data_IF_130977574170
#
_entry.id   IF_130977574170
#
_cell.length_a   1.000
_cell.length_b   1.000
_cell.length_c   1.000
_cell.angle_alpha   90.00
_cell.angle_beta   90.00
_cell.angle_gamma   90.00
#
_symmetry.space_group_name_H-M   'P 1'
#
loop_
_entity.id
_entity.type
_entity.pdbx_description
1 polymer ?
#
# COMPACT_ATOMS: atom_id res chain seq x y z
N UNK A 1 -3.96 -22.47 3.16
CA UNK A 1 -4.68 -21.66 2.63
C UNK A 1 -4.48 -20.16 3.11
N UNK A 2 -3.30 -19.97 3.69
CA UNK A 2 -3.49 -18.16 4.03
C UNK A 2 -2.29 -17.92 2.47
N UNK A 3 -1.21 -18.49 2.74
CA UNK A 3 -0.66 -18.14 1.49
C UNK A 3 -1.33 -18.01 0.29
N UNK A 4 -1.90 -18.50 -0.36
CA UNK A 4 -3.00 -18.17 -1.67
C UNK A 4 -3.72 -16.93 -1.62
N UNK A 5 -4.65 -16.68 -0.53
CA UNK A 5 -4.96 -15.44 -0.81
C UNK A 5 -3.90 -14.26 0.09
N UNK A 6 -3.18 -14.54 -0.02
CA UNK A 6 -2.31 -13.60 0.52
C UNK A 6 -1.91 -13.42 -1.11
N UNK A 7 -1.23 -13.96 -1.87
CA UNK A 7 -0.88 -14.23 -3.43
C UNK A 7 -2.05 -13.47 -4.38
N UNK A 8 -2.94 -13.76 -4.29
CA UNK A 8 -4.31 -13.23 -4.96
C UNK A 8 -4.60 -11.86 -4.82
N UNK A 9 -4.08 -11.21 -3.19
CA UNK A 9 -4.39 -10.16 -3.03
C UNK A 9 -3.51 -9.27 -3.56
N UNK A 10 -2.27 -9.60 -3.56
CA UNK A 10 -0.84 -8.80 -3.74
C UNK A 10 -0.99 -8.92 -5.89
N UNK A 11 -1.46 -10.05 -6.27
CA UNK A 11 -1.70 -10.21 -7.36
C UNK A 11 -2.89 -8.90 -8.05
N UNK A 12 -4.09 -8.80 -7.06
CA UNK A 12 -5.05 -7.93 -7.52
C UNK A 12 -4.34 -6.18 -7.26
N UNK A 13 -3.45 -5.79 -5.90
CA UNK A 13 -2.67 -5.11 -5.84
C UNK A 13 -1.94 -4.15 -6.95
N UNK A 14 -0.40 -5.51 -7.65
CA UNK A 14 -0.66 -5.36 -8.64
C UNK A 14 -0.92 -4.95 -9.82
N UNK A 15 -2.33 -5.23 -10.53
CA UNK A 15 -3.20 -4.63 -11.68
C UNK A 15 -3.40 -3.76 -11.42
N UNK A 16 -4.05 -2.98 -10.37
CA UNK A 16 -4.47 -1.79 -9.37
C UNK A 16 -3.46 -0.82 -9.69
N UNK A 17 -2.20 -1.46 -9.40
CA UNK A 17 -0.67 -0.36 -9.40
C UNK A 17 -0.46 -0.09 -11.19
N UNK A 18 -0.94 -1.18 -11.98
CA UNK A 18 -0.57 -0.96 -12.96
C UNK A 18 -1.60 -0.17 -13.93
N UNK A 19 -2.81 0.00 -13.02
CA UNK A 19 -4.13 1.02 -13.96
C UNK A 19 -3.41 1.90 -13.58
N UNK A 20 -2.99 2.60 -12.37
CA UNK A 20 -2.65 3.94 -11.56
C UNK A 20 -1.23 4.60 -11.94
N UNK A 21 -0.54 3.33 -12.09
CA UNK A 21 0.76 3.75 -13.08
C UNK A 21 0.46 4.71 -14.69
N UNK A 22 -0.50 4.01 -15.70
CA UNK A 22 -0.98 4.34 -16.67
C UNK A 22 -1.59 5.48 -16.57
N UNK A 23 -2.30 5.65 -15.69
CA UNK A 23 -3.45 7.16 -15.43
C UNK A 23 -2.60 8.19 -14.97
N UNK A 24 -1.44 7.84 -13.84
CA UNK A 24 -0.63 9.04 -13.39
C UNK A 24 0.52 9.61 -14.15
N UNK A 25 0.56 8.24 -15.44
CA UNK A 25 1.61 9.18 -16.23
C UNK A 25 0.88 9.71 -17.05
N UNK A 26 -0.07 9.66 -17.73
CA UNK A 26 -0.74 10.27 -18.62
C UNK A 26 -1.43 11.22 -18.10
N UNK A 27 -2.11 11.83 -16.95
CA UNK A 27 -2.03 12.85 -16.26
C UNK A 27 -1.17 13.68 -16.15
N UNK A 28 0.44 13.20 -16.17
CA UNK A 28 1.68 14.51 -15.84
C UNK A 28 1.83 14.86 -17.60
N UNK A 29 1.69 13.38 -18.49
CA UNK A 29 1.80 14.01 -19.70
C UNK A 29 1.03 14.94 -20.54
N UNK A 30 -0.26 15.02 -20.14
CA UNK A 30 -1.38 15.58 -20.28
C UNK A 30 -1.48 17.21 -19.44
N UNK A 31 -0.83 17.10 -18.40
CA UNK A 31 -0.50 17.96 -17.46
C UNK A 31 0.40 18.96 -18.07
N UNK A 32 1.91 18.57 -17.84
CA UNK A 32 2.57 18.95 -18.53
C UNK A 32 2.82 19.88 -19.76
N UNK A 33 2.96 21.06 -19.36
CA UNK A 33 3.16 22.09 -20.64
C UNK A 33 4.95 23.35 -20.83
N UNK A 34 5.20 23.13 -21.41
CA UNK A 34 6.42 24.13 -22.05
C UNK A 34 6.39 25.13 -21.01
N UNK A 35 6.04 25.47 -19.97
CA UNK A 35 5.53 26.73 -19.21
C UNK A 35 4.72 26.99 -17.91
N UNK A 36 4.47 25.71 -17.67
CA UNK A 36 3.65 24.56 -16.39
C UNK A 36 4.48 23.34 -16.01
N UNK A 37 4.45 23.23 -14.43
CA UNK A 37 5.19 22.22 -14.12
C UNK A 37 3.34 21.26 -13.72
N UNK A 38 3.50 19.99 -14.00
CA UNK A 38 2.41 19.26 -13.01
C UNK A 38 2.17 19.45 -12.44
N UNK A 39 0.40 19.34 -11.62
CA UNK A 39 0.22 19.48 -10.50
C UNK A 39 1.03 18.31 -9.36
N UNK A 40 1.44 19.25 -8.27
CA UNK A 40 2.33 18.55 -6.79
C UNK A 40 1.16 16.61 -6.64
N UNK A 41 0.16 16.98 -6.93
CA UNK A 41 -0.75 15.77 -6.06
C UNK A 41 -0.72 14.38 -7.23
N UNK A 42 -0.40 14.79 -8.67
CA UNK A 42 -0.16 14.42 -9.79
C UNK A 42 1.62 13.44 -9.48
N UNK A 43 2.18 14.24 -9.07
CA UNK A 43 3.82 13.61 -9.41
C UNK A 43 3.74 12.90 -7.68
N UNK A 44 3.04 13.42 -6.78
CA UNK A 44 2.83 12.15 -5.71
C UNK A 44 2.35 11.02 -5.88
N UNK A 45 0.82 10.66 -6.04
CA UNK A 45 0.47 9.31 -6.45
C UNK A 45 1.60 8.61 -7.12
N UNK A 46 2.47 9.22 -8.24
CA UNK A 46 3.47 8.66 -9.18
C UNK A 46 4.54 7.91 -8.44
N UNK A 47 4.68 8.73 -7.47
CA UNK A 47 5.79 8.41 -6.42
C UNK A 47 5.21 7.53 -5.83
N UNK A 48 4.00 7.16 -4.92
CA UNK A 48 3.30 6.40 -4.26
C UNK A 48 3.03 5.23 -5.27
N UNK A 49 3.07 5.42 -6.21
CA UNK A 49 3.40 3.88 -6.97
C UNK A 49 4.12 3.15 -7.25
N UNK A 50 5.22 4.06 -7.59
CA UNK A 50 6.63 3.58 -7.69
C UNK A 50 7.57 2.86 -6.33
N UNK A 51 6.69 3.50 -5.47
CA UNK A 51 7.32 2.88 -4.01
C UNK A 51 6.29 1.65 -3.46
N UNK A 52 4.68 1.59 -4.37
CA UNK A 52 4.14 0.35 -3.63
C UNK A 52 5.02 -0.84 -4.27
N UNK A 53 5.08 -0.60 -5.97
CA UNK A 53 6.07 -1.66 -6.52
C UNK A 53 6.97 -1.96 -5.96
N UNK A 54 7.86 -1.03 -5.47
CA UNK A 54 8.84 -1.54 -4.27
C UNK A 54 8.91 -2.60 -3.06
N UNK A 55 7.40 -2.38 -2.76
CA UNK A 55 6.81 -2.57 -1.66
C UNK A 55 6.66 -4.09 -1.81
N UNK A 56 5.84 -3.90 -2.86
CA UNK A 56 5.17 -4.92 -3.24
C UNK A 56 6.21 -6.22 -3.86
N UNK A 57 7.28 -6.04 -4.21
CA UNK A 57 8.53 -6.83 -4.49
C UNK A 57 8.91 -7.20 -2.92
N UNK A 58 8.85 -6.44 -2.58
CA UNK A 58 9.79 -6.70 -1.03
C UNK A 58 8.76 -8.05 -0.04
N UNK A 59 7.71 -7.80 -0.65
CA UNK A 59 6.42 -8.67 0.03
C UNK A 59 6.22 -10.22 -0.80
N UNK A 60 6.19 -9.48 -1.71
CA UNK A 60 6.61 -11.11 -2.46
C UNK A 60 7.74 -12.10 -2.75
N UNK A 61 8.81 -11.14 -2.61
CA UNK A 61 10.49 -12.12 -2.37
C UNK A 61 10.76 -12.41 -1.31
N UNK A 62 10.75 -12.04 -0.25
CA UNK A 62 10.66 -11.97 1.39
C UNK A 62 10.16 -13.34 1.59
N UNK A 63 9.26 -13.62 1.52
CA UNK A 63 8.85 -14.88 2.26
C UNK A 63 9.24 -16.28 1.32
N UNK A 64 9.61 -15.99 0.12
CA UNK A 64 10.54 -17.05 -0.80
C UNK A 64 11.63 -17.25 -0.80
N UNK A 65 12.32 -16.33 -0.57
CA UNK A 65 14.09 -16.21 -0.33
C UNK A 65 15.08 -16.14 1.19
N UNK A 66 13.65 -15.72 2.22
CA UNK A 66 14.53 -15.29 3.26
C UNK A 66 13.51 -15.15 4.16
N UNK A 67 12.92 -16.40 4.90
CA UNK A 67 12.18 -16.39 6.29
C UNK A 67 12.76 -16.05 7.59
N UNK A 68 14.18 -16.03 7.19
CA UNK A 68 15.26 -15.39 8.50
C UNK A 68 15.43 -14.27 8.75
N UNK A 69 15.01 -12.97 7.26
CA UNK A 69 15.20 -11.80 7.20
C UNK A 69 14.30 -11.14 7.13
N UNK A 70 12.51 -11.77 7.77
CA UNK A 70 11.60 -11.70 7.85
C UNK A 70 10.96 -10.75 9.04
N UNK A 71 11.44 -9.29 9.33
CA UNK A 71 11.51 -8.60 10.42
C UNK A 71 10.14 -8.26 10.61
N UNK A 72 8.83 -9.06 11.35
CA UNK A 72 7.46 -8.37 10.84
C UNK A 72 7.38 -7.16 11.76
N UNK A 73 8.08 -6.07 12.40
CA UNK A 73 7.88 -5.06 12.43
C UNK A 73 8.57 -4.30 11.48
N UNK A 74 9.73 -4.42 10.70
CA UNK A 74 9.85 -3.77 8.96
C UNK A 74 8.54 -3.85 8.33
N UNK A 75 7.73 -4.30 7.80
CA UNK A 75 7.17 -5.28 7.17
C UNK A 75 5.52 -4.50 7.59
N UNK A 76 5.30 -4.21 9.00
CA UNK A 76 4.29 -3.68 9.24
C UNK A 76 4.62 -2.23 9.45
N UNK A 77 5.82 -1.64 9.49
CA UNK A 77 5.66 -0.10 9.50
C UNK A 77 5.91 0.29 7.50
N UNK A 78 6.50 -0.37 6.99
CA UNK A 78 6.23 0.16 5.60
C UNK A 78 4.84 -0.71 5.03
N UNK A 79 4.42 -1.46 5.56
CA UNK A 79 2.48 -1.21 5.04
C UNK A 79 1.98 0.05 5.63
N UNK A 80 2.15 0.60 6.70
CA UNK A 80 1.41 1.35 7.77
C UNK A 80 1.95 2.94 6.87
N UNK A 81 3.14 2.80 6.21
CA UNK A 81 3.79 3.97 5.74
C UNK A 81 3.05 4.29 4.09
N UNK A 82 2.84 2.98 3.88
CA UNK A 82 2.21 2.57 2.44
C UNK A 82 1.12 3.26 2.56
N UNK A 83 0.07 2.89 3.11
CA UNK A 83 -1.03 3.15 3.49
C UNK A 83 -1.55 4.66 3.92
N UNK A 84 -0.92 5.28 4.65
CA UNK A 84 -0.54 6.52 4.71
C UNK A 84 -0.21 7.42 3.85
N UNK A 85 0.47 7.02 2.81
CA UNK A 85 1.11 7.45 1.28
C UNK A 85 -0.44 7.43 0.57
N UNK A 86 -1.06 6.18 0.32
CA UNK A 86 -1.97 6.03 0.06
C UNK A 86 -3.59 6.80 -0.46
N UNK A 87 -3.53 7.22 1.20
CA UNK A 87 -4.16 8.16 1.46
C UNK A 87 -4.30 9.28 1.42
N UNK A 88 -3.15 9.93 1.86
CA UNK A 88 -3.18 11.38 1.84
C UNK A 88 -2.98 11.62 -0.07
N UNK A 89 -2.16 11.00 -0.53
CA UNK A 89 -2.09 11.40 -2.27
C UNK A 89 -3.69 11.16 -2.95
N UNK A 90 -4.89 10.00 -2.34
CA UNK A 90 -5.79 10.06 -3.13
C UNK A 90 -6.53 11.15 -2.49
N UNK A 91 -6.48 11.80 -1.60
CA UNK A 91 -7.05 12.72 -1.02
C UNK A 91 -6.82 13.98 -1.32
N UNK A 92 -5.31 14.54 -1.74
CA UNK A 92 -5.15 15.73 -2.61
C UNK A 92 -5.27 15.62 -3.82
N UNK A 93 -5.19 14.44 -4.38
CA UNK A 93 -5.80 14.29 -6.21
C UNK A 93 -7.22 14.81 -6.19
N UNK A 94 -8.05 14.14 -4.55
CA UNK A 94 -9.93 14.51 -4.70
C UNK A 94 -9.77 16.23 -4.54
N UNK A 95 -8.85 16.54 -3.62
CA UNK A 95 -9.26 18.28 -3.13
C UNK A 95 -8.64 18.72 -4.18
N UNK A 96 -7.63 18.39 -5.27
CA UNK A 96 -7.16 19.09 -6.41
C UNK A 96 -8.14 19.21 -7.49
N UNK A 97 -9.18 17.91 -7.69
CA UNK A 97 -9.71 17.91 -8.63
C UNK A 97 -11.23 19.10 -8.50
N UNK A 98 -11.51 18.55 -7.06
CA UNK A 98 -12.41 19.17 -6.53
C UNK A 98 -14.17 18.27 -7.03
N UNK A 99 -15.55 18.68 -7.54
CA UNK A 99 -16.47 17.82 -7.82
C UNK A 99 -16.52 18.54 -9.26
N UNK A 100 -15.70 18.20 -10.46
CA UNK A 100 -15.41 19.09 -11.69
C UNK A 100 -16.65 18.18 -12.57
N UNK A 101 -18.00 18.67 -13.09
CA UNK A 101 -18.67 18.51 -14.36
C UNK A 101 -17.49 18.00 -15.58
N UNK A 102 -16.88 16.63 -15.18
CA UNK A 102 -16.08 16.73 -16.64
C UNK A 102 -16.93 16.46 -17.81
N UNK A 103 -17.59 17.41 -18.84
CA UNK A 103 -18.27 17.29 -20.17
C UNK A 103 -18.03 16.24 -21.18
N UNK A 104 -17.59 14.83 -21.20
CA UNK A 104 -16.43 14.39 -21.70
C UNK A 104 -15.18 14.90 -22.26
N UNK A 105 -14.26 15.95 -21.28
CA UNK A 105 -13.03 15.87 -21.31
C UNK A 105 -11.95 14.40 -20.51
N UNK A 106 -11.77 14.06 -21.17
CA UNK A 106 -10.82 12.37 -21.05
C UNK A 106 -9.81 13.13 -19.49
N UNK A 107 -9.19 13.94 -19.75
CA UNK A 107 -8.56 13.97 -18.30
C UNK A 107 -8.93 14.41 -17.09
N UNK A 108 -10.00 14.79 -17.17
CA UNK A 108 -10.94 15.34 -16.05
C UNK A 108 -11.47 13.35 -15.36
N UNK A 109 -11.93 13.25 -16.33
CA UNK A 109 -12.35 11.93 -16.13
C UNK A 109 -11.30 10.59 -15.70
N UNK A 110 -10.13 10.72 -16.61
CA UNK A 110 -8.88 9.68 -16.03
C UNK A 110 -8.72 10.55 -14.68
N UNK A 111 -8.22 11.80 -14.26
CA UNK A 111 -8.24 12.34 -12.70
C UNK A 111 -9.64 11.57 -11.93
N UNK A 112 -10.23 11.74 -12.01
CA UNK A 112 -11.95 11.15 -11.30
C UNK A 112 -10.97 9.15 -11.11
N UNK A 113 -11.05 8.72 -12.01
CA UNK A 113 -10.43 7.58 -12.05
C UNK A 113 -9.33 7.35 -11.40
N UNK A 114 -8.25 7.68 -11.16
CA UNK A 114 -7.07 7.76 -10.43
C UNK A 114 -7.60 8.33 -8.83
N UNK A 115 -8.49 9.28 -8.41
CA UNK A 115 -8.75 9.06 -7.03
C UNK A 115 -9.34 7.72 -6.65
N UNK A 116 -10.69 7.20 -7.53
CA UNK A 116 -11.43 6.04 -7.45
C UNK A 116 -10.51 5.18 -6.80
N UNK A 117 -8.86 4.56 -8.42
CA UNK A 117 -8.72 3.70 -7.95
C UNK A 117 -7.05 3.51 -6.69
N UNK A 118 -6.93 4.82 -6.07
CA UNK A 118 -6.50 5.26 -5.71
C UNK A 118 -6.96 5.35 -3.93
N UNK A 119 -8.33 4.92 -3.91
CA UNK A 119 -8.80 4.48 -2.55
C UNK A 119 -9.02 2.82 -2.68
N UNK A 120 -8.93 2.48 -3.84
CA UNK A 120 -9.05 1.03 -3.52
C UNK A 120 -8.01 0.51 -3.46
N UNK A 121 -6.60 1.17 -3.73
CA UNK A 121 -5.57 0.12 -3.53
C UNK A 121 -5.06 1.17 -1.88
N UNK A 122 -5.45 1.98 -1.29
CA UNK A 122 -5.37 2.68 0.01
C UNK A 122 -6.31 1.43 0.83
N UNK A 123 -7.03 0.97 0.25
CA UNK A 123 -8.19 -0.08 1.20
C UNK A 123 -7.53 -1.33 1.46
N UNK A 124 -7.05 -1.85 -0.09
CA UNK A 124 -6.55 -3.39 0.17
C UNK A 124 -4.94 -3.03 1.05
N UNK A 125 -4.10 -2.23 1.27
CA UNK A 125 -3.02 -2.07 1.68
C UNK A 125 -3.43 -1.91 3.55
N UNK A 126 -4.86 -1.13 3.52
CA UNK A 126 -5.32 -1.21 4.80
C UNK A 126 -5.58 -2.25 5.56
N UNK A 127 -6.33 -3.36 4.92
CA UNK A 127 -6.86 -4.65 5.12
C UNK A 127 -5.57 -5.41 5.49
N UNK A 128 -4.29 -5.20 4.66
CA UNK A 128 -2.71 -5.95 4.27
C UNK A 128 -1.98 -5.51 5.67
N UNK A 129 -2.34 -4.15 6.18
CA UNK A 129 -1.47 -3.37 7.47
C UNK A 129 -2.16 -4.24 8.67
N UNK A 130 -3.58 -4.10 8.49
CA UNK A 130 -4.61 -4.93 9.75
C UNK A 130 -4.46 -6.09 10.30
N UNK A 131 -4.50 -6.90 9.13
CA UNK A 131 -3.73 -8.80 8.95
C UNK A 131 -3.02 -8.70 9.80
N UNK A 132 -1.48 -7.95 9.43
CA UNK A 132 -0.42 -8.16 9.63
C UNK A 132 0.15 -7.43 10.91
N UNK A 133 -0.55 -6.34 11.69
CA UNK A 133 -0.68 -5.59 12.81
C UNK A 133 -1.20 -7.12 14.02
N UNK A 134 -2.75 -7.43 13.13
CA UNK A 134 -3.15 -8.50 14.47
C UNK A 134 -2.29 -9.48 14.01
N UNK A 135 -1.83 -9.99 13.46
CA UNK A 135 -0.15 -11.38 13.56
C UNK A 135 0.42 -10.91 14.39
N UNK A 136 1.41 -9.86 13.85
CA UNK A 136 1.91 -9.08 15.12
C UNK A 136 1.55 -9.39 16.56
N UNK A 137 0.38 -8.61 16.94
CA UNK A 137 -0.03 -8.78 18.15
C UNK A 137 0.14 -10.29 19.12
N UNK A 138 -0.75 -11.06 18.04
CA UNK A 138 -1.01 -12.48 18.50
C UNK A 138 0.34 -13.14 18.46
N UNK A 139 1.55 -12.64 18.01
CA UNK A 139 2.96 -13.65 18.10
C UNK A 139 3.22 -13.01 19.52
N UNK A 140 2.97 -12.11 20.02
CA UNK A 140 3.72 -11.29 21.44
C UNK A 140 3.07 -11.72 22.50
N UNK A 141 1.56 -12.31 22.49
CA UNK A 141 1.07 -13.02 23.55
C UNK A 141 1.33 -14.64 23.76
N UNK A 142 1.77 -14.98 23.01
CA UNK A 142 2.16 -16.14 23.26
C UNK A 142 3.35 -16.19 23.94
N UNK A 143 4.45 -15.35 24.01
CA UNK A 143 5.86 -15.06 24.59
C UNK A 143 5.45 -14.71 25.79
N UNK A 144 4.54 -13.78 26.02
CA UNK A 144 4.26 -13.37 27.66
C UNK A 144 3.79 -14.90 28.35
N UNK A 145 3.06 -15.72 27.80
CA UNK A 145 2.29 -16.89 28.91
C UNK A 145 3.93 -18.02 28.94
N UNK A 146 4.75 -17.80 27.79
CA UNK A 146 5.77 -18.91 28.22
C UNK A 146 6.89 -18.41 29.58
N UNK A 147 6.45 -16.85 29.98
CA UNK A 147 8.08 -16.75 30.94
C UNK A 147 7.16 -17.06 32.34
N UNK A 148 5.70 -17.39 32.49
CA UNK A 148 5.31 -17.64 33.68
C UNK A 148 5.28 -18.76 34.00
N UNK A 149 5.83 -20.19 34.14
CA UNK A 149 5.78 -21.05 34.53
C UNK A 149 7.36 -21.14 35.24
N UNK A 150 6.78 -21.02 36.32
CA UNK A 150 8.31 -21.11 37.83
C UNK A 150 8.60 -22.67 37.20
N UNK A 151 10.19 -22.36 37.29
CA UNK A 151 10.78 -23.55 37.13
C UNK A 151 10.74 -24.37 38.58
N UNK A 152 9.96 -25.49 38.84
CA UNK A 152 9.43 -26.20 39.55
C UNK A 152 11.23 -26.98 40.36
N UNK A 153 12.03 -26.64 40.94
CA UNK A 153 12.95 -27.14 41.46
C UNK A 153 12.56 -28.92 42.00
N UNK A 154 12.11 -29.36 41.65
CA UNK A 154 11.83 -31.11 42.37
C UNK A 154 13.50 -30.95 42.81
N UNK A 155 13.98 -31.00 44.21
CA UNK A 155 14.88 -31.34 44.74
C UNK A 155 15.02 -32.95 44.76
N UNK A 156 16.83 -33.31 44.63
CA UNK A 156 17.61 -33.90 45.05
C UNK A 156 18.54 -33.47 45.66
#
# INVERSE_FOLDING_TARGET
MAMGIITIIHAVLAVFLIIELGLTAYLVDATSTWWSDSPASVSFLLFCVVWSILILLYLALTPLFAPRLYHSMVALGVLALTTLFWFAGATALAAHIGVPKCHGITVCQCAQAAVAFGYFIWAIFTGLTIMEALAFMRSRGHSAHADTKPGHHSGV
#
